data_IF_256149606352
#
_entry.id   IF_256149606352
#
_cell.length_a   1.000
_cell.length_b   1.000
_cell.length_c   1.000
_cell.angle_alpha   90.00
_cell.angle_beta   90.00
_cell.angle_gamma   90.00
#
_symmetry.space_group_name_H-M   'P 1'
#
loop_
_entity.id
_entity.type
_entity.pdbx_description
1 polymer ?
#
# COMPACT_ATOMS: atom_id res chain seq x y z
N UNK A 1 27.04 56.34 40.01
CA UNK A 1 27.19 54.87 39.78
C UNK A 1 26.07 53.45 40.25
N UNK A 2 25.33 53.88 40.68
CA UNK A 2 24.08 52.92 41.12
C UNK A 2 23.33 52.34 40.22
N UNK A 3 22.95 52.81 39.20
CA UNK A 3 21.93 52.50 37.88
C UNK A 3 22.72 51.51 36.83
N UNK A 4 23.76 51.56 36.65
CA UNK A 4 24.84 50.03 36.06
C UNK A 4 24.68 49.33 36.53
N UNK A 5 25.30 49.45 37.99
CA UNK A 5 25.03 48.08 38.95
C UNK A 5 23.62 47.21 38.80
N UNK A 6 22.63 48.20 38.70
CA UNK A 6 21.20 47.77 38.60
C UNK A 6 21.08 46.84 37.39
N UNK A 7 21.39 47.48 36.09
CA UNK A 7 21.04 46.59 34.84
C UNK A 7 22.16 45.30 34.79
N UNK A 8 23.26 45.68 35.49
CA UNK A 8 24.45 44.53 35.68
C UNK A 8 23.96 43.64 36.13
N UNK A 9 23.09 43.64 37.49
CA UNK A 9 22.77 42.38 37.94
C UNK A 9 21.22 41.79 37.20
N UNK A 10 20.27 42.67 36.72
CA UNK A 10 19.08 42.29 35.99
C UNK A 10 19.87 41.45 35.10
N UNK A 11 20.26 41.76 34.56
CA UNK A 11 21.15 40.76 32.76
C UNK A 11 22.01 39.64 33.90
N UNK A 12 22.42 39.64 35.00
CA UNK A 12 23.28 38.37 35.82
C UNK A 12 22.32 37.76 35.91
N UNK A 13 20.84 38.17 36.19
CA UNK A 13 19.49 37.18 36.99
C UNK A 13 18.83 36.67 35.59
N UNK A 14 18.59 37.67 34.95
CA UNK A 14 18.15 36.82 33.41
C UNK A 14 19.15 36.08 32.98
N UNK A 15 20.26 35.97 32.62
CA UNK A 15 21.70 35.03 32.40
C UNK A 15 21.48 33.67 33.20
N UNK A 16 21.09 33.89 34.68
CA UNK A 16 21.01 32.50 35.11
C UNK A 16 19.77 31.98 35.26
N UNK A 17 18.53 32.79 34.88
CA UNK A 17 17.53 31.99 34.64
C UNK A 17 17.80 30.98 33.37
N UNK A 18 17.82 31.69 32.38
CA UNK A 18 18.15 31.50 31.02
C UNK A 18 19.10 30.19 30.98
N UNK A 19 20.42 29.42 31.95
CA UNK A 19 20.73 28.61 31.94
C UNK A 19 20.44 27.83 32.99
N UNK A 20 19.26 27.70 33.60
CA UNK A 20 18.85 26.72 34.47
C UNK A 20 17.52 26.25 33.73
N UNK A 21 16.95 27.43 33.23
CA UNK A 21 15.96 27.17 31.72
C UNK A 21 15.78 25.70 31.34
N UNK A 22 17.37 26.29 30.45
CA UNK A 22 18.01 25.16 29.56
C UNK A 22 18.83 23.99 30.58
N UNK A 23 19.08 23.86 31.11
CA UNK A 23 19.05 22.90 31.97
C UNK A 23 18.40 22.08 32.81
N UNK A 24 16.90 22.56 33.01
CA UNK A 24 15.67 21.69 33.61
C UNK A 24 15.63 21.37 32.05
N UNK A 25 15.39 21.81 30.89
CA UNK A 25 14.90 21.41 29.45
C UNK A 25 15.57 20.33 28.71
N UNK A 26 17.28 20.37 29.32
CA UNK A 26 17.77 19.28 28.34
C UNK A 26 17.83 18.14 29.76
N UNK A 27 17.40 17.93 31.19
CA UNK A 27 17.28 17.42 31.90
C UNK A 27 15.66 16.39 31.93
N UNK A 28 14.87 17.03 31.06
CA UNK A 28 13.33 16.64 30.43
C UNK A 28 13.77 15.84 29.18
N UNK A 29 14.85 15.63 28.58
CA UNK A 29 14.81 15.29 27.92
C UNK A 29 15.47 13.43 28.05
N UNK A 30 14.82 12.94 28.73
CA UNK A 30 15.17 11.41 28.89
C UNK A 30 15.95 10.86 27.64
N UNK A 31 16.85 9.78 27.44
CA UNK A 31 16.82 9.38 26.19
C UNK A 31 16.01 7.86 26.00
N UNK A 32 14.72 7.73 25.44
CA UNK A 32 14.39 6.67 24.87
C UNK A 32 15.12 5.68 24.45
N UNK A 33 16.08 5.40 25.11
CA UNK A 33 16.72 3.79 24.99
C UNK A 33 15.77 2.86 25.31
N UNK A 34 15.05 1.88 24.26
CA UNK A 34 14.30 0.93 24.95
C UNK A 34 12.92 0.76 23.85
N UNK A 35 13.75 0.17 22.54
CA UNK A 35 12.20 -1.06 22.09
C UNK A 35 13.65 -1.68 20.71
N UNK A 36 14.49 -1.85 21.28
CA UNK A 36 14.83 -2.98 20.56
C UNK A 36 15.10 -4.27 21.27
N UNK A 37 14.37 -4.79 21.73
CA UNK A 37 14.06 -6.42 22.16
C UNK A 37 13.11 -6.81 21.57
N UNK A 38 12.54 -7.00 20.33
CA UNK A 38 11.64 -8.49 19.87
C UNK A 38 11.76 -8.33 18.45
N UNK A 39 12.72 -9.01 17.72
CA UNK A 39 13.10 -9.43 16.62
C UNK A 39 13.53 -10.97 16.94
N UNK A 40 12.55 -12.07 16.63
CA UNK A 40 12.74 -13.26 17.09
C UNK A 40 13.58 -13.71 15.55
N UNK A 41 14.48 -13.76 15.27
CA UNK A 41 15.23 -14.51 14.12
C UNK A 41 16.08 -13.66 13.11
N UNK A 42 17.45 -13.46 13.85
CA UNK A 42 18.46 -14.01 12.77
C UNK A 42 19.66 -13.50 13.71
N UNK A 43 20.42 -14.99 13.32
CA UNK A 43 22.05 -14.58 13.55
C UNK A 43 22.60 -16.47 13.61
N UNK A 44 23.03 -17.15 12.25
CA UNK A 44 24.52 -17.66 12.38
C UNK A 44 24.61 -17.94 11.34
N UNK A 45 25.27 -16.85 10.64
CA UNK A 45 26.33 -17.42 9.81
C UNK A 45 27.82 -17.38 10.07
N UNK A 46 28.74 -17.77 10.45
CA UNK A 46 30.08 -17.84 10.76
C UNK A 46 30.80 -18.72 10.72
N UNK A 47 31.43 -19.39 9.91
CA UNK A 47 32.65 -20.14 10.00
C UNK A 47 33.21 -21.62 10.50
N UNK A 48 33.27 -22.55 9.57
CA UNK A 48 34.31 -23.25 9.35
C UNK A 48 35.13 -23.79 9.65
N UNK A 49 35.12 -25.23 10.28
CA UNK A 49 36.44 -26.05 9.96
C UNK A 49 36.27 -27.62 10.15
N UNK A 50 37.46 -27.80 9.72
CA UNK A 50 37.61 -29.59 9.31
C UNK A 50 37.22 -30.58 10.49
N UNK A 51 36.79 -31.62 10.57
CA UNK A 51 37.04 -32.86 10.73
C UNK A 51 36.14 -34.04 10.02
N UNK A 52 37.15 -34.41 8.77
CA UNK A 52 36.71 -35.92 8.16
C UNK A 52 36.29 -36.60 8.89
N UNK A 53 35.98 -37.74 8.58
CA UNK A 53 35.87 -39.30 8.54
C UNK A 53 34.83 -39.61 7.25
N UNK A 54 35.94 -40.19 6.41
CA UNK A 54 35.44 -41.34 5.78
C UNK A 54 35.50 -42.67 6.23
N UNK A 55 34.50 -43.11 5.48
CA UNK A 55 33.85 -44.90 5.58
C UNK A 55 33.23 -44.57 4.26
N UNK A 56 33.58 -45.80 3.65
CA UNK A 56 33.36 -46.33 2.57
C UNK A 56 31.80 -47.32 2.22
N UNK A 57 31.73 -47.23 0.90
CA UNK A 57 30.88 -48.09 0.19
C UNK A 57 30.47 -49.73 0.47
N UNK A 58 30.16 -50.24 0.77
CA UNK A 58 29.64 -51.54 0.09
C UNK A 58 28.61 -52.44 1.03
N UNK A 59 27.35 -52.18 0.65
CA UNK A 59 26.78 -53.55 0.58
C UNK A 59 25.60 -53.21 -0.84
N UNK A 60 26.12 -54.86 -1.47
CA UNK A 60 25.76 -55.06 -2.60
C UNK A 60 24.29 -55.75 -2.81
N UNK A 61 23.16 -55.55 -3.32
CA UNK A 61 22.70 -56.79 -3.97
C UNK A 61 21.82 -57.54 -2.85
N UNK A 62 20.19 -57.24 -2.71
CA UNK A 62 19.49 -58.53 -2.56
C UNK A 62 18.08 -57.91 -3.46
N UNK A 63 17.80 -58.85 -4.21
CA UNK A 63 15.95 -58.82 -4.62
C UNK A 63 16.02 -57.46 -5.83
N UNK A 64 16.57 -58.44 -7.76
CA UNK A 64 15.64 -57.67 -8.71
C UNK A 64 14.12 -58.34 -8.46
N UNK A 65 13.08 -58.38 -8.99
CA UNK A 65 11.80 -58.73 -9.09
C UNK A 65 10.39 -58.19 -8.18
N UNK A 66 9.65 -58.11 -9.28
CA UNK A 66 8.35 -57.40 -9.43
C UNK A 66 7.66 -56.41 -8.32
N UNK A 67 7.01 -55.41 -9.08
CA UNK A 67 5.65 -55.25 -10.33
C UNK A 67 4.57 -54.20 -8.85
N UNK A 68 4.41 -53.16 -9.99
CA UNK A 68 3.27 -52.22 -9.27
C UNK A 68 3.58 -50.98 -8.79
N UNK A 69 3.31 -50.35 -9.35
CA UNK A 69 3.28 -48.93 -8.86
C UNK A 69 1.72 -48.60 -8.25
N UNK A 70 1.15 -47.60 -7.53
CA UNK A 70 0.03 -47.43 -6.88
C UNK A 70 -0.07 -46.09 -7.42
N UNK A 71 -1.61 -46.29 -7.94
CA UNK A 71 -2.49 -44.92 -7.94
C UNK A 71 -2.33 -43.68 -7.69
N UNK A 72 -2.35 -42.89 -8.17
CA UNK A 72 -2.49 -41.40 -7.10
C UNK A 72 -3.78 -41.11 -6.73
N UNK A 73 -3.97 -41.20 -5.51
CA UNK A 73 -5.60 -41.58 -4.63
C UNK A 73 -6.43 -39.87 -4.91
N UNK A 74 -7.39 -40.27 -5.35
CA UNK A 74 -8.28 -38.69 -5.75
C UNK A 74 -8.50 -38.46 -3.76
N UNK A 75 -8.10 -36.90 -3.62
CA UNK A 75 -8.48 -35.95 -2.64
C UNK A 75 -9.80 -35.76 -3.72
N UNK A 76 -11.18 -36.45 -2.72
CA UNK A 76 -12.37 -35.90 -2.94
C UNK A 76 -12.52 -34.44 -2.17
N UNK A 77 -12.29 -33.43 -2.46
CA UNK A 77 -13.12 -32.20 -1.94
C UNK A 77 -14.33 -32.14 -1.83
N UNK A 78 -15.02 -32.84 -0.70
CA UNK A 78 -16.62 -32.19 -1.21
C UNK A 78 -16.90 -31.41 -0.33
N UNK A 79 -17.11 -30.11 -1.45
CA UNK A 79 -17.84 -28.85 -1.29
C UNK A 79 -17.88 -28.31 -2.54
N UNK A 80 -18.48 -28.75 -3.90
CA UNK A 80 -18.37 -27.96 -4.66
C UNK A 80 -19.18 -26.23 -4.56
N UNK A 81 -18.27 -25.44 -4.28
CA UNK A 81 -18.72 -23.67 -4.29
C UNK A 81 -19.07 -23.57 -6.05
N UNK A 82 -19.90 -22.96 -6.42
CA UNK A 82 -20.07 -22.99 -8.00
C UNK A 82 -19.36 -22.13 -9.00
N UNK A 83 -18.05 -22.01 -8.17
CA UNK A 83 -17.22 -20.82 -8.80
C UNK A 83 -17.08 -21.46 -9.84
N UNK A 84 -17.74 -20.89 -10.90
CA UNK A 84 -17.15 -21.48 -12.25
C UNK A 84 -15.68 -20.85 -12.68
N UNK A 85 -14.76 -22.40 -12.56
CA UNK A 85 -13.69 -21.97 -12.91
C UNK A 85 -13.71 -21.98 -14.44
N UNK A 86 -13.76 -21.09 -15.29
CA UNK A 86 -13.50 -20.84 -16.56
C UNK A 86 -12.16 -20.46 -17.06
N UNK A 87 -11.76 -20.67 -17.92
CA UNK A 87 -10.04 -20.79 -18.56
C UNK A 87 -9.08 -20.76 -17.77
N UNK A 88 -8.90 -22.01 -17.39
CA UNK A 88 -7.21 -22.60 -17.48
C UNK A 88 -6.95 -22.26 -18.66
N UNK A 89 -5.91 -21.65 -18.95
CA UNK A 89 -5.28 -21.20 -20.22
C UNK A 89 -3.98 -22.55 -19.96
N UNK A 90 -3.85 -23.76 -20.62
CA UNK A 90 -3.21 -25.01 -20.61
C UNK A 90 -1.49 -24.64 -20.03
N UNK A 91 -1.27 -23.37 -20.22
CA UNK A 91 0.20 -23.46 -19.32
C UNK A 91 0.67 -22.38 -18.73
N UNK A 92 -0.24 -22.09 -17.58
CA UNK A 92 -0.40 -21.48 -16.59
C UNK A 92 -0.65 -22.79 -15.41
N UNK A 93 0.17 -22.55 -14.21
CA UNK A 93 -0.22 -23.55 -13.03
C UNK A 93 -1.08 -22.64 -12.18
N UNK A 94 -1.87 -21.51 -12.50
CA UNK A 94 -2.88 -20.98 -11.74
C UNK A 94 -3.80 -20.76 -12.10
N UNK A 95 -5.62 -20.64 -11.54
CA UNK A 95 -6.88 -20.28 -11.71
C UNK A 95 -7.11 -19.15 -11.37
N UNK A 96 -7.79 -18.23 -12.45
CA UNK A 96 -8.43 -17.11 -12.78
C UNK A 96 -10.21 -17.61 -12.12
N UNK A 97 -10.91 -16.79 -10.95
CA UNK A 97 -11.51 -17.03 -10.21
C UNK A 97 -12.84 -15.72 -11.27
N UNK A 98 -13.65 -15.63 -12.34
CA UNK A 98 -14.50 -14.76 -12.77
C UNK A 98 -15.52 -14.38 -11.69
N UNK A 99 -15.87 -15.05 -10.75
CA UNK A 99 -17.13 -14.62 -9.84
C UNK A 99 -16.08 -13.70 -8.30
N UNK A 100 -15.12 -13.47 -8.54
CA UNK A 100 -14.18 -12.57 -7.40
C UNK A 100 -13.65 -11.18 -8.19
N UNK A 101 -14.04 -10.11 -7.64
CA UNK A 101 -14.42 -8.72 -8.34
C UNK A 101 -13.17 -7.86 -7.57
N UNK A 102 -12.94 -6.97 -8.20
CA UNK A 102 -11.73 -5.94 -7.20
C UNK A 102 -11.91 -4.91 -8.18
N UNK A 103 -12.42 -3.81 -7.09
CA UNK A 103 -12.75 -2.11 -7.24
C UNK A 103 -11.01 -1.77 -7.41
N UNK A 104 -11.16 -0.63 -8.51
CA UNK A 104 -9.89 -0.11 -9.02
C UNK A 104 -9.85 1.21 -9.04
N UNK A 105 -9.21 1.77 -8.99
CA UNK A 105 -9.23 3.56 -8.76
C UNK A 105 -8.13 4.48 -10.26
N UNK A 106 -8.42 5.04 -10.53
CA UNK A 106 -7.59 5.25 -11.75
C UNK A 106 -7.03 7.03 -12.01
N UNK A 107 -7.44 7.13 -10.08
CA UNK A 107 -7.42 9.14 -10.12
C UNK A 107 -6.19 9.89 -9.63
N UNK A 108 -5.02 8.19 -9.69
CA UNK A 108 -3.60 9.16 -9.19
C UNK A 108 -2.90 9.38 -9.97
N UNK A 109 -1.94 10.63 -9.47
CA UNK A 109 -0.97 11.16 -10.32
C UNK A 109 0.50 11.39 -9.71
N UNK A 110 1.21 11.62 -10.41
CA UNK A 110 2.96 11.83 -10.09
C UNK A 110 3.14 13.22 -11.15
N UNK A 111 4.17 13.76 -10.19
CA UNK A 111 4.83 15.12 -11.06
C UNK A 111 5.67 14.50 -12.56
N UNK A 112 6.14 13.54 -12.18
CA UNK A 112 6.88 13.08 -13.18
C UNK A 112 5.97 12.64 -14.37
N UNK A 113 4.82 12.29 -14.49
CA UNK A 113 3.81 11.92 -15.72
C UNK A 113 2.79 12.47 -15.74
N UNK A 114 2.50 13.63 -14.52
CA UNK A 114 1.59 14.19 -15.04
C UNK A 114 1.23 15.87 -13.96
N UNK A 115 2.51 16.16 -14.06
CA UNK A 115 3.49 17.52 -13.82
C UNK A 115 2.97 17.73 -12.26
N UNK A 116 2.18 17.50 -11.59
CA UNK A 116 1.51 17.67 -10.38
C UNK A 116 1.13 15.94 -9.57
N UNK A 117 0.97 16.31 -8.66
CA UNK A 117 0.19 15.02 -7.87
C UNK A 117 -1.18 15.38 -7.81
N UNK A 118 -1.67 14.23 -7.84
CA UNK A 118 -3.17 13.93 -8.17
C UNK A 118 -3.65 12.81 -7.37
N UNK A 119 -4.99 13.15 -6.29
CA UNK A 119 -5.37 12.45 -4.75
C UNK A 119 -4.38 11.57 -3.86
N UNK A 120 -2.51 11.94 -4.10
CA UNK A 120 -1.58 11.90 -3.39
C UNK A 120 -2.04 13.14 -2.36
N UNK A 121 -2.11 14.30 -2.79
CA UNK A 121 -2.23 15.54 -1.75
C UNK A 121 -3.60 15.72 -1.56
N UNK A 122 -4.46 14.90 -1.29
CA UNK A 122 -5.77 15.23 -1.14
C UNK A 122 -5.88 16.20 0.11
N UNK A 123 -7.11 17.12 0.65
CA UNK A 123 -7.33 17.86 1.17
C UNK A 123 -7.98 17.28 2.53
N UNK A 124 -7.74 18.01 3.46
CA UNK A 124 -7.89 17.73 4.88
C UNK A 124 -9.31 17.40 4.85
N UNK A 125 -10.21 16.79 4.99
CA UNK A 125 -11.67 16.74 4.66
C UNK A 125 -12.13 17.61 6.32
N UNK A 126 -12.86 18.13 6.11
CA UNK A 126 -12.50 19.07 7.33
C UNK A 126 -14.08 18.49 8.10
N UNK A 127 -14.61 17.91 9.51
CA UNK A 127 -15.73 17.96 9.88
C UNK A 127 -16.74 18.53 9.53
N UNK A 128 -17.87 18.26 9.82
CA UNK A 128 -19.33 18.93 9.17
C UNK A 128 -19.02 19.86 10.36
N UNK A 129 -19.53 19.88 11.74
CA UNK A 129 -19.92 20.68 12.45
C UNK A 129 -18.48 21.79 12.37
N UNK A 130 -18.82 22.57 12.04
CA UNK A 130 -17.14 24.02 12.08
C UNK A 130 -16.68 24.20 13.52
N UNK A 131 -17.31 23.88 15.05
CA UNK A 131 -16.86 23.92 15.97
C UNK A 131 -15.67 22.71 16.32
N UNK A 132 -16.04 21.72 15.34
CA UNK A 132 -15.12 20.39 16.02
C UNK A 132 -14.10 20.58 14.99
N UNK A 133 -14.69 20.78 13.36
CA UNK A 133 -13.35 21.18 12.59
C UNK A 133 -12.25 21.88 12.63
N UNK A 134 -12.42 23.12 13.94
CA UNK A 134 -11.42 23.86 14.20
C UNK A 134 -10.14 23.24 15.28
N UNK A 135 -10.89 22.11 15.66
CA UNK A 135 -9.75 21.69 16.62
C UNK A 135 -9.28 20.06 15.82
N UNK A 136 -9.37 20.53 14.45
CA UNK A 136 -8.12 19.20 13.86
C UNK A 136 -7.55 20.07 12.62
N UNK A 137 -6.36 19.39 12.31
CA UNK A 137 -5.88 19.78 11.29
C UNK A 137 -6.53 20.21 9.91
N UNK A 138 -5.50 21.18 9.35
CA UNK A 138 -6.44 21.79 8.07
C UNK A 138 -5.30 21.44 7.08
N UNK A 139 -5.61 21.54 5.56
CA UNK A 139 -4.73 21.48 4.88
C UNK A 139 -4.80 20.39 3.62
N UNK A 140 -3.65 20.64 2.92
CA UNK A 140 -3.29 19.50 1.84
C UNK A 140 -2.38 18.36 2.45
N UNK A 141 -2.67 17.10 2.57
CA UNK A 141 -1.15 16.53 2.19
C UNK A 141 -0.01 16.78 1.24
N UNK A 142 1.45 16.47 1.86
CA UNK A 142 2.76 17.12 0.63
C UNK A 142 3.08 15.87 0.88
N UNK A 143 2.97 15.24 -0.53
CA UNK A 143 3.83 13.90 -0.95
C UNK A 143 4.86 14.22 -0.91
N UNK A 144 5.79 13.69 -1.31
CA UNK A 144 6.18 12.17 -1.40
C UNK A 144 6.04 11.21 0.02
N UNK A 145 6.45 12.24 1.13
CA UNK A 145 6.57 11.97 2.93
C UNK A 145 5.26 11.52 3.55
N UNK A 146 4.26 12.82 3.06
CA UNK A 146 3.31 12.90 3.63
C UNK A 146 1.88 12.88 2.07
N UNK A 147 1.38 11.40 2.57
CA UNK A 147 0.49 11.11 1.36
C UNK A 147 -1.23 11.19 2.27
N UNK A 148 -2.01 11.33 1.22
CA UNK A 148 -3.51 11.10 1.91
C UNK A 148 -4.13 9.93 1.88
N UNK A 149 -3.25 9.31 2.87
CA UNK A 149 -3.65 7.56 3.26
C UNK A 149 -2.70 7.50 4.36
N UNK A 150 -3.46 6.13 5.41
CA UNK A 150 -2.70 5.75 6.31
C UNK A 150 -1.88 4.36 6.17
N UNK A 151 -1.67 4.35 5.27
CA UNK A 151 -0.71 3.24 4.10
C UNK A 151 -0.19 3.82 3.51
N UNK A 152 1.03 3.70 3.38
CA UNK A 152 2.13 3.36 2.17
C UNK A 152 2.41 3.13 1.17
N UNK A 153 1.76 3.35 -0.16
CA UNK A 153 2.18 1.95 -1.51
C UNK A 153 3.62 1.46 -1.59
N UNK A 154 3.55 0.31 -1.56
CA UNK A 154 5.44 0.07 -2.42
C UNK A 154 5.95 0.51 -3.28
N UNK A 155 4.76 0.73 -4.53
CA UNK A 155 5.07 1.63 -5.91
C UNK A 155 5.27 3.30 -5.13
N UNK A 156 5.07 3.62 -4.26
CA UNK A 156 5.19 4.84 -3.96
C UNK A 156 4.17 5.79 -4.32
N UNK A 157 3.56 7.07 -4.10
CA UNK A 157 2.58 7.87 -5.29
C UNK A 157 3.09 8.12 -6.77
N UNK A 158 2.54 6.66 -7.21
CA UNK A 158 2.62 6.08 -8.65
C UNK A 158 2.00 7.46 -9.17
N UNK A 159 1.78 7.20 -10.40
CA UNK A 159 0.75 7.60 -11.48
C UNK A 159 -0.08 6.26 -12.26
N UNK A 160 -1.35 6.56 -12.21
CA UNK A 160 -2.66 5.77 -12.66
C UNK A 160 -1.97 5.78 -14.32
N UNK A 161 -1.20 6.48 -15.16
CA UNK A 161 -0.83 6.83 -16.17
C UNK A 161 -0.06 5.97 -16.83
N UNK A 162 1.06 5.46 -15.85
CA UNK A 162 2.16 4.93 -15.93
C UNK A 162 1.80 3.83 -16.31
N UNK A 163 2.31 3.04 -17.73
CA UNK A 163 1.86 1.74 -18.39
C UNK A 163 2.95 0.53 -17.20
N UNK A 164 4.14 1.39 -16.49
CA UNK A 164 4.50 -0.05 -16.07
C UNK A 164 3.78 -0.05 -14.65
N UNK A 165 3.39 0.63 -13.59
CA UNK A 165 2.22 0.71 -12.51
C UNK A 165 1.09 -0.06 -13.28
N UNK A 166 0.56 0.47 -14.21
CA UNK A 166 -0.60 -0.45 -14.72
C UNK A 166 -0.42 -2.38 -14.67
N UNK A 167 0.67 -2.40 -15.50
CA UNK A 167 0.89 -4.12 -15.57
C UNK A 167 1.60 -4.63 -14.30
N UNK A 168 2.23 -3.85 -13.62
CA UNK A 168 2.42 -4.08 -12.04
C UNK A 168 1.21 -4.56 -11.23
N UNK A 169 -0.13 -4.20 -11.99
CA UNK A 169 -1.09 -4.00 -10.88
C UNK A 169 -2.23 -5.20 -10.90
N UNK A 170 -1.67 -5.32 -12.52
CA UNK A 170 -2.22 -6.10 -13.20
C UNK A 170 -1.93 -7.93 -12.87
N UNK A 171 -0.02 -7.56 -12.38
CA UNK A 171 0.28 -8.80 -11.79
C UNK A 171 -0.13 -9.32 -10.79
N UNK A 172 -0.08 -8.04 -9.97
CA UNK A 172 -1.00 -8.67 -8.85
C UNK A 172 -2.62 -8.93 -8.77
N UNK A 173 -3.17 -8.51 -9.49
CA UNK A 173 -4.70 -9.24 -9.55
C UNK A 173 -4.42 -10.40 -9.95
N UNK A 174 -3.82 -10.74 -11.00
CA UNK A 174 -3.71 -11.98 -11.47
C UNK A 174 -3.01 -12.87 -10.43
N UNK A 175 -1.54 -12.62 -9.57
CA UNK A 175 -1.54 -13.27 -8.23
C UNK A 175 -2.02 -13.77 -7.15
N UNK A 176 -3.26 -12.63 -7.28
CA UNK A 176 -4.30 -12.94 -6.17
C UNK A 176 -5.68 -13.30 -7.14
N UNK A 177 -5.57 -14.11 -8.01
CA UNK A 177 -6.34 -14.76 -8.93
C UNK A 177 -7.74 -13.90 -8.77
N UNK A 178 -7.85 -13.31 -8.78
CA UNK A 178 -9.21 -12.41 -9.37
C UNK A 178 -9.59 -12.34 -10.99
N UNK A 179 -10.62 -12.20 -11.46
CA UNK A 179 -10.75 -12.58 -12.63
C UNK A 179 -11.66 -10.95 -13.22
N UNK A 180 -11.96 -10.39 -12.32
CA UNK A 180 -12.98 -9.29 -12.83
C UNK A 180 -12.26 -7.87 -12.30
N UNK A 181 -12.03 -6.94 -12.55
CA UNK A 181 -11.58 -5.39 -12.76
C UNK A 181 -12.95 -4.73 -12.51
N UNK A 182 -12.83 -4.39 -10.83
CA UNK A 182 -14.47 -2.83 -11.46
C UNK A 182 -13.88 -2.02 -11.22
N UNK A 183 -13.94 -1.10 -12.29
CA UNK A 183 -13.47 0.00 -12.52
C UNK A 183 -13.98 1.09 -12.30
N UNK A 184 -13.70 2.26 -11.36
CA UNK A 184 -14.45 3.76 -10.89
C UNK A 184 -14.46 4.32 -12.44
N UNK A 185 -15.44 4.56 -12.55
CA UNK A 185 -15.57 5.63 -14.21
C UNK A 185 -16.55 6.71 -14.16
N UNK A 186 -16.25 7.93 -14.63
CA UNK A 186 -16.56 9.08 -14.51
C UNK A 186 -16.87 9.21 -16.38
N UNK A 187 -18.23 9.43 -16.37
CA UNK A 187 -18.00 10.19 -17.43
C UNK A 187 -17.34 10.67 -18.22
N UNK A 188 -17.07 10.86 -19.72
CA UNK A 188 -16.00 11.73 -20.67
C UNK A 188 -16.32 13.27 -20.27
N UNK A 189 -14.53 13.58 -19.75
CA UNK A 189 -14.43 15.36 -19.30
C UNK A 189 -15.13 15.21 -18.00
N UNK A 190 -15.66 14.43 -17.25
CA UNK A 190 -15.70 14.56 -15.42
C UNK A 190 -14.84 14.06 -14.89
N UNK A 191 -14.69 14.56 -13.27
CA UNK A 191 -13.95 13.86 -12.24
C UNK A 191 -14.31 14.03 -11.16
N UNK A 192 -13.91 13.51 -9.85
CA UNK A 192 -14.50 14.06 -8.60
C UNK A 192 -13.84 15.70 -8.62
N UNK A 193 -13.94 15.96 -7.50
CA UNK A 193 -13.80 17.02 -6.93
C UNK A 193 -11.84 17.58 -6.73
N UNK A 194 -11.36 16.41 -6.88
CA UNK A 194 -10.11 16.59 -5.93
C UNK A 194 -9.23 15.97 -7.49
N UNK A 195 -9.29 15.17 -8.24
CA UNK A 195 -8.84 14.60 -9.43
C UNK A 195 -8.87 15.29 -10.73
N UNK A 196 -9.32 14.45 -11.99
CA UNK A 196 -8.59 14.98 -13.48
C UNK A 196 -9.30 14.03 -13.73
N UNK A 197 -9.70 14.25 -15.25
CA UNK A 197 -10.76 13.27 -15.83
C UNK A 197 -9.34 11.77 -16.70
N UNK A 198 -10.32 10.61 -16.34
CA UNK A 198 -9.55 9.69 -16.39
C UNK A 198 -9.88 8.39 -17.85
N UNK A 199 -11.02 8.82 -18.31
CA UNK A 199 -11.66 8.65 -19.17
C UNK A 199 -10.56 8.16 -20.48
N UNK A 200 -9.69 8.52 -20.57
CA UNK A 200 -8.74 8.36 -21.73
C UNK A 200 -7.39 7.11 -21.35
N UNK A 201 -7.98 6.63 -20.17
CA UNK A 201 -6.76 5.75 -19.72
C UNK A 201 -7.64 4.64 -19.79
N UNK A 202 -8.99 4.70 -19.97
CA UNK A 202 -9.90 3.24 -20.49
C UNK A 202 -9.16 2.10 -21.27
N UNK A 203 -8.78 2.81 -22.57
CA UNK A 203 -7.99 1.76 -23.31
C UNK A 203 -6.89 0.84 -22.65
N UNK A 204 -6.37 1.83 -22.28
CA UNK A 204 -4.72 1.38 -21.48
C UNK A 204 -5.21 0.18 -20.61
N UNK A 205 -6.03 0.35 -19.85
CA UNK A 205 -6.56 -0.22 -18.99
C UNK A 205 -6.53 -1.80 -19.11
N UNK A 206 -7.79 -1.65 -20.66
CA UNK A 206 -8.24 -2.82 -20.73
C UNK A 206 -7.68 -3.42 -21.80
N UNK A 207 -6.35 -3.29 -22.08
CA UNK A 207 -5.40 -3.77 -23.28
C UNK A 207 -4.33 -4.37 -22.07
N UNK A 208 -4.04 -3.35 -20.67
CA UNK A 208 -3.55 -4.35 -19.73
C UNK A 208 -4.41 -5.93 -19.37
N UNK A 209 -5.24 -5.47 -18.75
CA UNK A 209 -6.21 -6.58 -18.04
C UNK A 209 -6.35 -8.07 -19.26
N UNK A 210 -6.18 -7.78 -20.53
CA UNK A 210 -6.19 -8.28 -21.60
C UNK A 210 -4.89 -9.66 -21.43
N UNK A 211 -3.94 -8.74 -21.33
CA UNK A 211 -2.46 -9.58 -21.32
C UNK A 211 -2.48 -10.60 -20.06
N UNK A 212 -3.08 -10.24 -19.08
CA UNK A 212 -3.20 -11.08 -17.50
C UNK A 212 -4.86 -11.69 -17.87
N UNK A 213 -5.43 -12.40 -19.07
CA UNK A 213 -6.97 -12.43 -18.44
C UNK A 213 -7.92 -11.92 -17.50
N UNK A 214 -7.71 -11.22 -17.60
CA UNK A 214 -8.97 -10.24 -17.03
C UNK A 214 -9.65 -9.36 -17.34
N UNK A 215 -11.12 -9.64 -16.88
CA UNK A 215 -12.00 -8.97 -17.75
C UNK A 215 -12.16 -7.69 -16.77
N UNK A 216 -12.94 -6.55 -17.39
CA UNK A 216 -13.03 -5.31 -17.04
C UNK A 216 -14.60 -5.15 -17.00
N UNK A 217 -15.16 -4.74 -15.90
CA UNK A 217 -16.78 -3.64 -15.83
C UNK A 217 -16.43 -2.38 -15.43
N UNK A 218 -17.28 -1.56 -15.55
CA UNK A 218 -17.39 -0.51 -15.21
C UNK A 218 -18.31 -0.36 -13.73
N UNK A 219 -17.92 0.57 -12.84
CA UNK A 219 -18.57 1.11 -11.99
C UNK A 219 -19.19 3.01 -12.02
N UNK A 220 -20.06 3.22 -12.54
CA UNK A 220 -20.61 4.57 -12.68
C UNK A 220 -20.51 5.43 -11.70
N UNK A 221 -19.91 6.56 -11.14
CA UNK A 221 -19.60 7.23 -9.92
C UNK A 221 -20.17 8.13 -10.11
N UNK A 222 -20.69 9.10 -9.38
CA UNK A 222 -20.99 10.30 -9.29
C UNK A 222 -22.56 10.89 -10.36
N UNK A 223 -23.41 9.87 -10.36
CA UNK A 223 -24.46 10.52 -11.50
C UNK A 223 -25.53 11.20 -10.95
N UNK A 224 -25.37 11.08 -9.45
CA UNK A 224 -26.48 11.59 -8.65
C UNK A 224 -26.37 12.93 -8.11
N UNK A 225 -26.54 13.98 -9.36
CA UNK A 225 -27.17 15.51 -8.45
C UNK A 225 -28.94 15.33 -8.54
N UNK A 226 -28.98 14.60 -7.43
CA UNK A 226 -30.41 14.84 -6.66
C UNK A 226 -30.56 16.67 -6.38
N UNK A 227 -31.14 17.30 -7.12
CA UNK A 227 -31.14 18.50 -6.94
C UNK A 227 -32.68 18.20 -5.85
N UNK A 228 -31.86 18.39 -4.35
CA UNK A 228 -32.90 18.92 -3.21
C UNK A 228 -33.73 20.19 -3.35
N UNK A 229 -33.69 20.82 -4.58
CA UNK A 229 -34.51 22.26 -4.58
C UNK A 229 -36.08 21.55 -3.90
N UNK A 230 -36.53 21.21 -3.61
CA UNK A 230 -38.14 21.30 -2.71
C UNK A 230 -38.49 21.38 -1.31
N UNK A 231 -37.24 21.88 -0.05
CA UNK A 231 -37.51 22.46 1.30
C UNK A 231 -37.32 23.32 1.72
N UNK A 232 -37.94 24.44 0.60
CA UNK A 232 -38.05 25.97 1.55
C UNK A 232 -39.87 25.97 1.52
N UNK A 233 -40.59 25.78 2.31
CA UNK A 233 -42.09 26.96 2.58
C UNK A 233 -41.43 26.86 3.95
#
# INVERSE_FOLDING_TARGET
MTRLRRKALVALFLFTLFIFGAMMGLRTLKPSDGFSDLAPGMDFIGERSDRGRRLDANDAAAAAALVVSPPPGQFHVRGSSDTKVVFTKSDRDYSIFYDVHIFYYLWYGSPGMDNKYIHWDHVLVPHWDPKIAASHAQGRHTPPEDIASSFYPELGPYSSRDPTVLESHMAQIEAAAAGVLVLSWYPPGVADDHGEPTEDLVPAVMDAAHRHSIKVTGETTGMFSLSDDSLTE
#
